data_IF_942630089003
#
_entry.id   IF_942630089003
#
_cell.length_a   1.000
_cell.length_b   1.000
_cell.length_c   1.000
_cell.angle_alpha   90.00
_cell.angle_beta   90.00
_cell.angle_gamma   90.00
#
_symmetry.space_group_name_H-M   'P 1'
#
loop_
_entity.id
_entity.type
_entity.pdbx_description
1 polymer ?
#
# COMPACT_ATOMS: atom_id res chain seq x y z
N UNK A 1 26.01 -24.70 -26.50
CA UNK A 1 25.77 -24.10 -25.01
C UNK A 1 24.64 -24.29 -25.02
N UNK A 2 23.55 -24.66 -24.15
CA UNK A 2 22.33 -25.12 -24.08
C UNK A 2 21.44 -23.47 -24.04
N UNK A 3 20.78 -23.24 -24.94
CA UNK A 3 20.60 -21.65 -24.87
C UNK A 3 18.70 -21.99 -24.28
N UNK A 4 18.70 -20.62 -23.11
CA UNK A 4 17.18 -21.03 -22.54
C UNK A 4 16.21 -21.23 -23.26
N UNK A 5 16.14 -20.75 -24.70
CA UNK A 5 15.26 -20.96 -25.63
C UNK A 5 15.12 -22.38 -26.41
N UNK A 6 16.12 -23.09 -25.98
CA UNK A 6 15.83 -24.82 -26.36
C UNK A 6 15.52 -25.61 -25.05
N UNK A 7 14.79 -25.03 -23.48
CA UNK A 7 14.92 -25.30 -22.73
C UNK A 7 13.20 -25.84 -22.92
N UNK A 8 11.96 -27.10 -22.85
CA UNK A 8 10.76 -27.42 -22.65
C UNK A 8 10.18 -26.18 -21.95
N UNK A 9 8.89 -26.01 -22.54
CA UNK A 9 7.88 -25.29 -22.11
C UNK A 9 8.19 -25.53 -20.24
N UNK A 10 8.09 -26.94 -20.14
CA UNK A 10 7.70 -27.21 -18.12
C UNK A 10 9.09 -26.41 -17.53
N UNK A 11 10.39 -26.82 -17.98
CA UNK A 11 11.60 -26.14 -17.46
C UNK A 11 11.64 -24.89 -17.73
N UNK A 12 10.83 -23.85 -18.80
CA UNK A 12 11.19 -22.57 -18.89
C UNK A 12 10.27 -21.89 -17.55
N UNK A 13 8.66 -23.04 -17.60
CA UNK A 13 7.82 -21.81 -16.01
C UNK A 13 8.54 -23.05 -14.98
N UNK A 14 9.32 -24.05 -14.70
CA UNK A 14 10.20 -23.64 -13.38
C UNK A 14 10.75 -22.52 -13.28
N UNK A 15 11.84 -22.24 -14.49
CA UNK A 15 12.17 -21.22 -14.06
C UNK A 15 11.54 -19.92 -13.29
N UNK A 16 10.26 -19.43 -13.96
CA UNK A 16 9.58 -18.49 -13.78
C UNK A 16 9.03 -18.68 -12.13
N UNK A 17 8.84 -20.08 -11.65
CA UNK A 17 7.94 -20.15 -10.57
C UNK A 17 9.58 -19.78 -9.22
N UNK A 18 10.53 -19.44 -9.43
CA UNK A 18 11.69 -19.67 -8.85
C UNK A 18 12.41 -18.29 -8.73
N UNK A 19 11.81 -17.11 -9.37
CA UNK A 19 12.22 -15.70 -9.22
C UNK A 19 11.73 -15.25 -7.90
N UNK A 20 12.40 -14.26 -7.69
CA UNK A 20 12.16 -13.76 -6.04
C UNK A 20 11.13 -12.22 -6.39
N UNK A 21 10.89 -11.90 -7.55
CA UNK A 21 9.65 -10.61 -8.18
C UNK A 21 8.77 -10.84 -9.28
N UNK A 22 7.79 -10.42 -9.26
CA UNK A 22 7.17 -10.61 -10.72
C UNK A 22 7.95 -9.46 -11.27
N UNK A 23 8.10 -8.34 -10.94
CA UNK A 23 9.02 -8.02 -12.35
C UNK A 23 9.95 -8.36 -12.77
N UNK A 24 10.53 -9.37 -11.56
CA UNK A 24 11.80 -9.93 -13.12
C UNK A 24 11.29 -11.16 -14.20
N UNK A 25 9.84 -11.63 -13.42
CA UNK A 25 9.46 -12.47 -14.53
C UNK A 25 8.32 -11.89 -15.52
N UNK A 26 8.12 -10.52 -15.38
CA UNK A 26 7.81 -9.33 -16.61
C UNK A 26 9.20 -9.36 -17.42
N UNK A 27 10.09 -8.44 -17.18
CA UNK A 27 11.44 -8.78 -17.50
C UNK A 27 11.52 -9.79 -18.52
N UNK A 28 11.71 -11.22 -17.76
CA UNK A 28 12.13 -12.54 -18.54
C UNK A 28 10.85 -12.58 -19.52
N UNK A 29 9.97 -12.69 -19.42
CA UNK A 29 8.88 -12.76 -20.36
C UNK A 29 9.25 -11.79 -21.71
N UNK A 30 9.32 -10.49 -21.43
CA UNK A 30 9.79 -9.40 -22.79
C UNK A 30 10.71 -9.93 -23.35
N UNK A 31 11.92 -10.93 -22.81
CA UNK A 31 12.99 -11.18 -23.76
C UNK A 31 12.89 -12.32 -24.61
N UNK A 32 12.14 -13.06 -24.77
CA UNK A 32 11.80 -13.55 -26.29
C UNK A 32 10.18 -14.07 -26.20
N UNK A 33 9.79 -14.48 -27.28
CA UNK A 33 8.18 -14.98 -27.77
C UNK A 33 8.18 -16.18 -26.84
N UNK A 34 8.65 -16.71 -26.55
CA UNK A 34 8.54 -18.26 -25.84
C UNK A 34 8.18 -18.15 -24.75
N UNK A 35 9.36 -17.02 -23.92
CA UNK A 35 8.69 -16.59 -22.30
C UNK A 35 7.69 -15.98 -22.10
N UNK A 36 7.50 -14.92 -23.52
CA UNK A 36 6.21 -14.17 -23.78
C UNK A 36 4.71 -15.55 -23.56
N UNK A 37 4.89 -15.94 -24.18
CA UNK A 37 3.67 -16.41 -24.38
C UNK A 37 3.44 -17.56 -23.54
N UNK A 38 4.37 -17.87 -22.16
CA UNK A 38 4.41 -18.62 -20.92
C UNK A 38 3.43 -17.57 -20.04
N UNK A 39 3.81 -16.23 -19.74
CA UNK A 39 3.28 -15.46 -19.08
C UNK A 39 2.10 -15.06 -20.05
N UNK A 40 1.79 -14.78 -20.69
CA UNK A 40 0.34 -14.43 -22.11
C UNK A 40 -0.48 -15.29 -21.19
N UNK A 41 -0.45 -16.69 -20.82
CA UNK A 41 -1.54 -17.35 -20.52
C UNK A 41 -1.80 -16.99 -18.83
N UNK A 42 -3.16 -16.37 -19.08
CA UNK A 42 -3.84 -15.58 -17.35
C UNK A 42 -3.73 -16.95 -16.30
N UNK A 43 -3.71 -18.12 -16.64
CA UNK A 43 -3.49 -19.30 -16.02
C UNK A 43 -1.93 -19.39 -15.13
N UNK A 44 -0.81 -19.06 -16.21
CA UNK A 44 0.46 -19.92 -15.82
C UNK A 44 1.25 -18.45 -15.20
N UNK A 45 0.85 -17.07 -15.48
CA UNK A 45 0.76 -16.30 -14.95
C UNK A 45 0.59 -16.47 -13.16
N UNK A 46 -0.80 -16.03 -13.33
CA UNK A 46 -1.10 -16.54 -11.90
C UNK A 46 -0.65 -17.58 -10.73
N UNK A 47 -0.25 -18.99 -11.30
CA UNK A 47 0.51 -19.57 -11.03
C UNK A 47 1.80 -19.47 -10.57
N UNK A 48 2.38 -18.32 -11.96
CA UNK A 48 4.07 -17.89 -11.32
C UNK A 48 3.89 -16.81 -10.36
N UNK A 49 2.54 -15.64 -10.16
CA UNK A 49 2.65 -14.56 -9.25
C UNK A 49 2.41 -15.37 -7.65
N UNK A 50 1.74 -16.24 -7.68
CA UNK A 50 1.34 -17.27 -6.79
C UNK A 50 2.91 -18.04 -5.92
N UNK A 51 3.19 -18.72 -6.79
CA UNK A 51 4.60 -18.86 -6.38
C UNK A 51 5.53 -17.98 -6.36
N UNK A 52 5.78 -16.85 -6.67
CA UNK A 52 7.17 -15.81 -6.39
C UNK A 52 6.36 -15.23 -4.91
N UNK A 53 4.85 -15.11 -5.09
CA UNK A 53 4.24 -14.05 -3.30
C UNK A 53 4.59 -15.29 -2.08
N UNK A 54 4.38 -16.29 -2.26
CA UNK A 54 4.48 -17.64 -1.19
C UNK A 54 6.26 -17.96 -1.44
N UNK A 55 6.85 -18.21 -2.08
CA UNK A 55 8.63 -17.94 -1.91
C UNK A 55 9.28 -16.74 -1.61
N UNK A 56 8.99 -15.84 -1.69
CA UNK A 56 9.06 -14.06 -1.24
C UNK A 56 9.82 -14.29 -0.36
N UNK A 57 11.17 -13.92 0.29
CA UNK A 57 11.19 -13.56 1.46
C UNK A 57 10.45 -13.14 2.40
N UNK A 58 10.52 -13.14 3.78
CA UNK A 58 10.20 -12.41 4.48
C UNK A 58 10.39 -11.20 4.51
N UNK A 59 9.33 -9.93 4.53
CA UNK A 59 9.52 -8.59 4.15
C UNK A 59 10.16 -8.16 5.38
N UNK A 60 11.36 -7.36 4.96
CA UNK A 60 12.40 -7.13 6.09
C UNK A 60 13.02 -5.74 5.41
N UNK A 61 11.50 -5.55 4.64
CA UNK A 61 11.59 -4.19 4.20
C UNK A 61 11.95 -2.72 4.56
N UNK A 62 13.30 -2.27 4.47
CA UNK A 62 13.74 -0.83 4.96
C UNK A 62 13.71 -0.14 3.86
N UNK A 63 12.48 0.47 3.54
CA UNK A 63 12.12 1.54 2.63
C UNK A 63 13.55 2.66 3.06
N UNK A 64 14.04 3.22 2.00
CA UNK A 64 14.82 4.57 1.91
C UNK A 64 14.13 5.37 0.99
N UNK A 65 14.90 6.50 0.77
CA UNK A 65 13.98 7.12 -0.28
C UNK A 65 14.70 6.74 -1.57
N UNK A 66 15.74 6.26 -1.75
CA UNK A 66 15.68 5.51 -3.17
C UNK A 66 14.87 4.51 -3.34
N UNK A 67 13.89 3.48 -2.62
CA UNK A 67 13.21 2.54 -2.52
C UNK A 67 11.98 3.25 -3.04
N UNK A 68 11.41 4.30 -2.20
CA UNK A 68 10.12 4.90 -2.59
C UNK A 68 10.26 5.77 -3.97
N UNK A 69 11.21 6.14 -4.40
CA UNK A 69 11.35 6.70 -5.95
C UNK A 69 11.62 5.81 -7.17
N UNK A 70 12.12 4.69 -6.55
CA UNK A 70 12.43 3.50 -7.23
C UNK A 70 10.94 2.79 -8.05
N UNK A 71 9.91 2.81 -6.98
CA UNK A 71 8.43 1.75 -6.33
C UNK A 71 7.20 2.80 -7.06
N UNK A 72 7.43 4.07 -6.60
CA UNK A 72 6.28 4.82 -6.89
C UNK A 72 6.94 6.40 -8.01
N UNK A 73 8.30 6.31 -8.25
CA UNK A 73 8.44 7.27 -9.13
C UNK A 73 9.19 8.46 -8.05
N UNK A 74 10.03 9.36 -8.42
CA UNK A 74 10.78 10.09 -8.11
C UNK A 74 9.69 11.49 -7.43
N UNK A 75 9.01 11.99 -8.69
CA UNK A 75 8.21 13.38 -8.71
C UNK A 75 6.98 13.08 -7.99
N UNK A 76 6.54 11.58 -7.41
CA UNK A 76 5.25 11.23 -6.67
C UNK A 76 5.77 11.31 -5.40
N UNK A 77 7.09 11.07 -4.52
CA UNK A 77 7.01 11.41 -3.23
C UNK A 77 7.65 12.70 -2.60
N UNK A 78 6.31 12.95 -1.59
CA UNK A 78 6.41 13.84 -0.84
C UNK A 78 6.95 13.84 0.15
N UNK A 79 7.99 14.82 -0.08
CA UNK A 79 9.25 15.08 1.53
C UNK A 79 9.02 16.62 1.86
N UNK A 80 8.19 16.70 2.85
CA UNK A 80 8.43 18.04 3.62
C UNK A 80 9.74 18.23 4.44
N UNK A 81 10.24 20.04 4.26
CA UNK A 81 11.27 20.15 5.62
C UNK A 81 10.83 20.41 6.26
N UNK A 82 11.43 20.47 7.28
CA UNK A 82 11.16 21.06 9.03
C UNK A 82 10.35 22.11 9.38
N UNK A 83 9.98 22.93 8.65
CA UNK A 83 8.98 24.21 8.76
C UNK A 83 7.94 23.98 8.15
N UNK A 84 7.88 23.05 7.10
CA UNK A 84 6.57 22.72 6.62
C UNK A 84 6.11 21.95 7.30
N UNK A 85 6.29 20.87 8.46
CA UNK A 85 5.76 20.14 9.11
C UNK A 85 4.65 20.91 10.13
N UNK A 86 3.83 20.35 10.47
CA UNK A 86 2.95 20.75 11.89
C UNK A 86 3.61 20.40 12.86
N UNK A 87 3.31 22.00 13.54
CA UNK A 87 3.92 21.96 14.69
C UNK A 87 3.44 20.90 15.75
N UNK A 88 2.05 19.96 15.75
CA UNK A 88 1.38 19.14 16.64
C UNK A 88 1.73 17.73 16.06
N UNK A 89 2.55 17.73 15.28
CA UNK A 89 2.61 16.50 14.71
C UNK A 89 4.36 16.02 15.17
N UNK A 90 4.00 15.23 16.80
CA UNK A 90 5.17 15.83 17.38
C UNK A 90 5.73 13.96 17.50
N UNK A 91 5.10 13.50 16.98
CA UNK A 91 5.86 11.88 16.73
C UNK A 91 7.23 11.75 16.26
N UNK A 92 8.17 11.40 16.87
CA UNK A 92 9.60 11.07 16.48
C UNK A 92 9.71 10.62 15.36
N UNK A 93 8.93 9.19 14.98
CA UNK A 93 9.36 7.84 14.28
C UNK A 93 8.62 8.84 13.21
N UNK A 94 7.47 9.31 12.60
CA UNK A 94 6.79 9.87 11.94
C UNK A 94 7.58 10.44 11.30
N UNK A 95 7.75 12.13 12.15
CA UNK A 95 8.65 13.22 11.91
C UNK A 95 9.98 12.37 11.13
N UNK A 96 10.81 11.90 11.45
CA UNK A 96 12.11 11.64 11.08
C UNK A 96 11.83 10.68 9.33
N UNK A 97 10.73 10.04 9.55
CA UNK A 97 10.36 8.79 8.50
C UNK A 97 9.89 10.00 7.32
N UNK A 98 9.01 11.88 7.06
CA UNK A 98 9.15 12.39 6.23
C UNK A 98 10.11 13.36 6.26
N UNK A 99 10.94 13.36 6.84
CA UNK A 99 11.92 14.06 6.97
C UNK A 99 13.02 13.55 5.91
N UNK A 100 13.54 12.25 6.34
CA UNK A 100 14.82 11.65 5.46
C UNK A 100 13.75 10.96 4.56
N UNK A 101 12.62 10.02 4.24
CA UNK A 101 12.70 9.06 3.10
C UNK A 101 11.66 9.65 2.45
N UNK A 102 10.39 10.86 3.37
CA UNK A 102 9.39 10.78 2.66
C UNK A 102 7.85 9.80 2.60
N UNK A 103 6.53 10.22 1.88
CA UNK A 103 5.83 9.46 1.82
C UNK A 103 4.96 9.59 0.31
N UNK A 104 4.64 8.45 -0.31
CA UNK A 104 4.36 8.40 -1.87
C UNK A 104 2.68 9.13 -1.40
N UNK A 105 2.81 10.32 -2.49
CA UNK A 105 1.87 11.44 -2.63
C UNK A 105 1.07 11.06 -4.06
N UNK A 106 0.81 9.84 -4.29
CA UNK A 106 0.37 9.09 -5.75
C UNK A 106 -1.32 8.81 -6.02
N UNK A 107 -1.69 8.76 -6.40
CA UNK A 107 -3.07 8.16 -6.99
C UNK A 107 -2.69 6.88 -7.95
N UNK A 108 -3.12 5.88 -6.62
CA UNK A 108 -3.03 4.08 -7.34
C UNK A 108 -4.78 3.65 -7.96
N UNK A 109 -5.10 4.19 -8.97
CA UNK A 109 -6.20 3.99 -9.57
C UNK A 109 -6.42 2.56 -9.54
N UNK A 110 -5.41 1.37 -9.63
CA UNK A 110 -6.15 0.15 -9.61
C UNK A 110 -6.34 -0.25 -8.03
N UNK A 111 -6.12 0.45 -7.16
CA UNK A 111 -6.53 0.03 -5.72
C UNK A 111 -7.24 1.28 -4.86
N UNK A 112 -7.83 2.23 -5.77
CA UNK A 112 -8.93 3.16 -5.44
C UNK A 112 -8.28 4.24 -4.10
N UNK A 113 -6.78 4.56 -4.52
CA UNK A 113 -6.02 5.05 -3.17
C UNK A 113 -5.84 6.70 -3.95
N UNK A 114 -5.66 7.67 -3.32
CA UNK A 114 -5.44 9.21 -3.47
C UNK A 114 -4.89 9.45 -2.27
N UNK A 115 -3.32 10.00 -2.38
CA UNK A 115 -2.92 11.04 -1.83
C UNK A 115 -1.80 12.16 -2.49
N UNK A 116 -2.76 12.20 -3.02
CA UNK A 116 -2.09 13.47 -4.27
C UNK A 116 -2.41 14.56 -3.80
N UNK A 117 -3.32 14.78 -2.52
CA UNK A 117 -3.18 16.45 -1.86
C UNK A 117 -2.02 16.68 -0.91
N UNK A 118 -1.30 15.50 -0.88
CA UNK A 118 -0.48 15.79 -0.45
C UNK A 118 1.01 16.88 -1.06
N UNK A 119 0.73 16.77 -1.99
CA UNK A 119 1.86 17.54 -3.03
C UNK A 119 1.26 18.94 -3.22
N UNK A 120 0.14 19.20 -2.70
CA UNK A 120 -1.00 20.39 -3.29
C UNK A 120 0.17 21.77 -2.37
N UNK A 121 0.08 22.90 -2.96
CA UNK A 121 0.86 24.45 -2.12
C UNK A 121 0.02 24.99 -0.96
N UNK A 122 -0.87 24.12 -0.48
CA UNK A 122 -2.24 24.54 0.12
C UNK A 122 -1.56 25.08 1.64
N UNK A 123 -0.45 24.87 2.17
CA UNK A 123 0.39 25.52 3.35
C UNK A 123 0.85 23.80 4.17
N UNK A 124 1.08 23.70 5.21
CA UNK A 124 1.46 22.73 6.49
C UNK A 124 0.19 21.97 5.81
N UNK A 125 -0.14 20.31 6.30
CA UNK A 125 -0.82 19.59 6.44
C UNK A 125 -2.12 20.27 7.72
N UNK A 126 -3.31 20.40 7.85
CA UNK A 126 -4.37 20.65 8.51
C UNK A 126 -4.55 19.81 9.98
N UNK A 127 -4.43 20.38 10.47
CA UNK A 127 -4.56 19.72 11.69
C UNK A 127 -5.86 19.27 12.44
N UNK A 128 -6.30 17.93 12.13
CA UNK A 128 -8.07 18.12 12.38
C UNK A 128 -7.65 17.71 14.16
N UNK A 129 -8.90 18.02 15.01
CA UNK A 129 -9.07 17.74 15.98
C UNK A 129 -9.31 16.28 16.55
N UNK A 130 -8.02 15.47 16.84
CA UNK A 130 -8.28 14.01 17.04
C UNK A 130 -9.77 13.72 17.75
N UNK A 131 -9.69 14.43 19.11
CA UNK A 131 -11.15 14.05 20.28
C UNK A 131 -12.24 14.58 19.49
N UNK A 132 -12.23 15.32 18.85
CA UNK A 132 -13.49 15.39 17.65
C UNK A 132 -13.93 14.59 17.29
N UNK A 133 -13.19 14.28 15.92
CA UNK A 133 -13.08 12.70 15.17
C UNK A 133 -13.51 11.08 15.41
N UNK A 134 -13.02 11.12 16.82
CA UNK A 134 -13.06 9.95 17.25
C UNK A 134 -14.18 10.07 18.49
N UNK A 135 -14.63 11.21 18.29
CA UNK A 135 -15.88 11.22 19.51
C UNK A 135 -15.76 11.30 21.36
N UNK A 136 -14.23 11.30 21.59
CA UNK A 136 -13.67 11.23 22.70
C UNK A 136 -13.80 11.88 23.35
N UNK A 137 -14.68 13.62 22.55
CA UNK A 137 -15.13 14.96 23.16
C UNK A 137 -16.65 15.59 22.84
N UNK A 138 -17.31 16.32 23.59
CA UNK A 138 -18.79 16.00 23.12
C UNK A 138 -19.26 17.08 22.14
N UNK A 139 -19.98 17.31 21.69
CA UNK A 139 -20.14 18.06 20.70
C UNK A 139 -20.02 20.11 21.01
N UNK A 140 -20.80 20.03 22.33
CA UNK A 140 -20.44 21.51 23.06
C UNK A 140 -19.33 21.71 23.62
N UNK A 141 -18.49 21.38 23.61
CA UNK A 141 -17.37 21.27 24.30
C UNK A 141 -16.24 21.99 23.14
N UNK A 142 -16.04 23.30 23.70
CA UNK A 142 -15.33 24.44 23.25
C UNK A 142 -13.94 24.69 23.37
N UNK A 143 -13.65 23.67 23.80
CA UNK A 143 -12.38 23.49 24.92
C UNK A 143 -11.11 23.15 23.47
N UNK A 144 -10.05 24.10 23.86
CA UNK A 144 -8.57 23.74 22.43
C UNK A 144 -8.20 22.08 22.54
N UNK A 145 -7.92 21.64 21.38
CA UNK A 145 -7.37 20.67 20.81
C UNK A 145 -6.97 19.80 21.97
N UNK A 146 -6.25 19.05 22.55
CA UNK A 146 -4.85 18.53 22.81
C UNK A 146 -4.47 17.64 22.06
N UNK A 147 -5.31 16.71 21.56
CA UNK A 147 -5.23 15.68 20.07
C UNK A 147 -5.56 15.90 19.41
N UNK A 148 -4.30 15.55 18.13
CA UNK A 148 -4.07 16.05 16.29
C UNK A 148 -4.57 14.53 15.66
N UNK A 149 -4.60 14.73 14.64
CA UNK A 149 -4.66 14.06 13.25
C UNK A 149 -4.65 14.71 12.08
N UNK A 150 -3.79 13.97 11.07
CA UNK A 150 -3.65 14.52 9.69
C UNK A 150 -4.01 13.73 8.73
N UNK A 151 -4.41 14.19 8.06
CA UNK A 151 -5.23 13.34 6.54
C UNK A 151 -3.53 12.94 5.66
N UNK A 152 -3.56 11.56 5.42
CA UNK A 152 -2.37 11.32 4.49
C UNK A 152 -3.17 10.22 3.02
N UNK A 153 -3.93 10.19 3.12
CA UNK A 153 -4.85 9.54 2.13
C UNK A 153 -6.13 9.30 2.47
N UNK A 154 -6.29 8.87 1.49
CA UNK A 154 -8.33 8.53 1.17
C UNK A 154 -8.53 7.36 0.16
N UNK A 155 -9.35 6.56 0.15
CA UNK A 155 -10.13 5.72 -0.87
C UNK A 155 -11.42 6.26 -0.75
N UNK A 156 -11.85 6.45 -2.27
CA UNK A 156 -13.30 6.91 -2.22
C UNK A 156 -14.45 7.39 -1.18
N UNK A 157 -14.52 7.21 -0.05
CA UNK A 157 -15.87 7.55 1.05
C UNK A 157 -14.77 7.60 2.34
N UNK A 158 -13.72 7.06 2.47
CA UNK A 158 -12.71 6.70 3.62
C UNK A 158 -11.47 7.46 3.93
N UNK A 159 -11.09 7.84 4.85
CA UNK A 159 -9.72 8.49 4.93
C UNK A 159 -8.83 7.88 5.90
N UNK A 160 -7.44 7.85 5.78
CA UNK A 160 -6.55 7.37 6.59
C UNK A 160 -5.57 8.61 7.27
N UNK A 161 -6.12 8.44 8.30
CA UNK A 161 -5.49 9.80 9.32
C UNK A 161 -4.33 9.60 10.25
N UNK A 162 -3.26 10.30 10.84
CA UNK A 162 -1.74 10.30 11.19
C UNK A 162 -1.77 10.48 12.32
N UNK A 163 -1.93 9.92 13.81
CA UNK A 163 -2.44 10.54 15.00
C UNK A 163 -0.62 11.94 15.36
N UNK A 164 -0.96 13.01 15.52
CA UNK A 164 0.17 13.73 15.68
C UNK A 164 0.79 13.29 17.14
N UNK A 165 0.45 12.96 18.31
CA UNK A 165 1.73 12.35 19.42
C UNK A 165 2.45 10.68 19.12
N UNK A 166 1.01 10.10 18.45
CA UNK A 166 1.67 8.66 18.60
C UNK A 166 2.17 7.91 17.40
N UNK A 167 2.09 8.77 15.82
CA UNK A 167 2.14 8.32 14.95
C UNK A 167 1.31 7.31 14.28
N UNK A 168 0.08 7.15 14.99
CA UNK A 168 -0.98 5.62 14.79
C UNK A 168 -1.81 5.95 13.44
N UNK A 169 -1.47 5.17 12.52
CA UNK A 169 -2.16 5.34 10.70
C UNK A 169 -3.49 4.45 11.68
N UNK A 170 -4.10 5.49 11.16
CA UNK A 170 -5.70 4.73 11.80
C UNK A 170 -6.67 5.00 10.36
N UNK A 171 -7.84 4.38 10.43
CA UNK A 171 -8.63 4.00 9.63
C UNK A 171 -9.72 5.16 9.81
N UNK A 172 -10.92 6.08 9.45
CA UNK A 172 -11.27 7.25 9.49
C UNK A 172 -12.96 7.40 8.26
N UNK A 173 -13.82 7.05 8.94
CA UNK A 173 -15.29 6.99 8.02
C UNK A 173 -15.68 8.80 8.63
N UNK A 174 -15.67 9.93 7.80
CA UNK A 174 -16.13 10.89 7.79
C UNK A 174 -17.78 10.59 8.29
N UNK A 175 -18.72 9.68 8.23
CA UNK A 175 -20.15 9.97 8.07
C UNK A 175 -20.23 9.29 9.69
N UNK A 176 -19.04 8.95 10.25
CA UNK A 176 -18.95 8.14 11.83
C UNK A 176 -19.21 9.27 12.70
N UNK A 177 -18.12 10.77 12.38
CA UNK A 177 -18.44 11.83 13.28
C UNK A 177 -19.41 12.56 14.55
N UNK A 178 -20.56 12.18 13.68
CA UNK A 178 -21.92 12.69 14.40
C UNK A 178 -22.07 11.62 15.79
N UNK A 179 -21.61 10.75 15.70
CA UNK A 179 -22.17 9.37 16.21
C UNK A 179 -20.92 8.48 17.20
N UNK A 180 -19.44 9.27 17.16
CA UNK A 180 -18.41 8.74 17.49
C UNK A 180 -17.75 7.31 17.15
N UNK A 181 -18.28 7.48 16.05
CA UNK A 181 -18.31 5.63 15.11
C UNK A 181 -16.87 6.35 14.04
N UNK A 182 -16.68 7.11 14.28
CA UNK A 182 -15.71 7.81 12.88
C UNK A 182 -14.23 6.76 13.04
N UNK A 183 -14.11 6.26 14.26
CA UNK A 183 -12.87 5.08 14.24
C UNK A 183 -13.03 3.85 14.06
N UNK A 184 -12.58 3.70 12.62
CA UNK A 184 -12.89 2.41 11.72
C UNK A 184 -11.47 1.14 11.53
N UNK A 185 -10.79 1.32 13.00
CA UNK A 185 -9.15 0.52 13.39
C UNK A 185 -8.36 1.16 12.75
N UNK A 186 -6.92 0.33 13.26
CA UNK A 186 -5.39 0.51 11.93
C UNK A 186 -5.53 -0.14 10.86
N UNK A 187 -5.04 1.00 10.40
CA UNK A 187 -4.39 0.61 9.22
C UNK A 187 -2.89 -0.05 9.09
N UNK A 188 -1.99 0.24 9.59
CA UNK A 188 -0.54 0.00 9.90
C UNK A 188 0.03 0.89 11.04
N UNK A 189 1.01 -0.04 11.81
CA UNK A 189 1.70 0.49 12.67
C UNK A 189 2.57 1.97 12.39
N UNK A 190 2.43 2.37 10.82
CA UNK A 190 3.63 3.52 10.97
C UNK A 190 3.40 3.99 9.53
N UNK A 191 3.41 5.13 9.41
CA UNK A 191 3.40 5.45 7.60
C UNK A 191 4.63 4.91 6.77
N UNK A 192 5.48 4.02 7.54
CA UNK A 192 6.50 3.70 6.29
C UNK A 192 5.90 2.66 5.71
N UNK A 193 5.10 1.39 7.18
CA UNK A 193 4.68 0.50 6.92
C UNK A 193 3.27 0.71 5.69
N UNK A 194 2.49 1.48 6.09
CA UNK A 194 1.34 1.88 5.14
C UNK A 194 2.10 1.88 3.66
N UNK A 195 3.13 2.87 2.89
CA UNK A 195 3.75 2.93 2.23
C UNK A 195 4.09 1.37 1.98
N UNK A 196 4.84 0.61 1.89
CA UNK A 196 5.01 -0.87 1.84
C UNK A 196 3.79 -1.59 1.23
N UNK A 197 2.82 -1.59 2.43
CA UNK A 197 1.58 -2.78 2.14
C UNK A 197 1.03 -2.13 0.78
N UNK A 198 0.85 -0.77 0.70
CA UNK A 198 0.68 0.18 -0.36
C UNK A 198 1.05 -0.37 -1.61
N UNK A 199 2.31 -0.69 -1.94
CA UNK A 199 3.32 -0.98 -2.87
C UNK A 199 2.73 -2.22 -3.17
N UNK A 200 2.91 -3.30 -1.91
CA UNK A 200 2.95 -5.11 -1.74
C UNK A 200 1.35 -4.46 -2.85
N UNK A 201 0.52 -4.36 -2.65
CA UNK A 201 -1.11 -4.77 -3.33
C UNK A 201 -1.11 -3.92 -4.45
N UNK A 202 -0.89 -2.57 -4.66
CA UNK A 202 -0.34 -2.08 -6.32
C UNK A 202 0.43 -3.07 -6.79
N UNK A 203 1.89 -3.39 -6.70
CA UNK A 203 2.42 -3.83 -7.46
C UNK A 203 1.96 -5.31 -8.11
N UNK A 204 1.34 -5.84 -7.16
CA UNK A 204 0.85 -6.97 -7.81
C UNK A 204 -0.76 -6.92 -8.76
N UNK A 205 -1.21 -6.35 -8.11
CA UNK A 205 -2.56 -6.07 -8.94
C UNK A 205 -2.00 -5.01 -10.89
N UNK A 206 -1.42 -4.20 -10.29
CA UNK A 206 -1.03 -3.58 -12.30
C UNK A 206 -0.18 -4.61 -12.59
N UNK A 207 0.58 -5.60 -12.34
CA UNK A 207 1.52 -6.61 -13.47
C UNK A 207 0.53 -7.34 -13.76
N UNK A 208 -0.42 -7.65 -12.84
CA UNK A 208 -1.09 -8.87 -13.70
C UNK A 208 -2.14 -8.84 -14.28
N UNK A 209 -2.99 -7.38 -14.52
CA UNK A 209 -3.84 -6.89 -15.19
C UNK A 209 -5.04 -7.82 -15.59
N UNK A 210 -5.50 -8.52 -14.96
CA UNK A 210 -6.62 -9.47 -14.83
C UNK A 210 -7.95 -9.01 -14.96
N UNK A 211 -8.73 -9.49 -15.55
CA UNK A 211 -9.92 -9.67 -16.07
C UNK A 211 -10.11 -10.85 -15.24
N UNK A 212 -11.06 -10.10 -13.82
CA UNK A 212 -11.25 -11.38 -13.05
C UNK A 212 -12.36 -12.39 -13.55
N UNK A 213 -13.23 -12.53 -14.78
CA UNK A 213 -14.53 -13.28 -15.41
C UNK A 213 -13.29 -14.82 -15.64
N UNK A 214 -12.36 -15.09 -15.95
CA UNK A 214 -11.99 -16.54 -16.72
C UNK A 214 -11.32 -17.01 -15.56
N UNK A 215 -10.93 -16.66 -14.35
CA UNK A 215 -10.27 -17.40 -13.13
C UNK A 215 -10.14 -16.66 -12.53
N UNK A 216 -11.40 -15.91 -11.38
CA UNK A 216 -11.94 -16.02 -10.36
C UNK A 216 -10.88 -16.67 -9.48
N UNK A 217 -11.27 -17.98 -9.27
CA UNK A 217 -10.43 -18.70 -8.10
C UNK A 217 -9.14 -18.54 -7.69
N UNK A 218 -8.16 -18.63 -8.92
CA UNK A 218 -6.71 -18.52 -9.06
C UNK A 218 -6.60 -17.27 -8.64
N UNK A 219 -7.79 -16.29 -9.10
CA UNK A 219 -6.64 -15.15 -8.45
C UNK A 219 -7.39 -14.73 -7.02
N UNK A 220 -8.18 -15.75 -6.36
CA UNK A 220 -8.55 -15.15 -5.28
C UNK A 220 -6.91 -16.25 -4.00
N UNK A 221 -7.03 -17.33 -4.94
CA UNK A 221 -5.60 -17.49 -4.26
C UNK A 221 -3.98 -17.07 -4.42
N UNK A 222 -4.26 -15.60 -5.33
CA UNK A 222 -3.12 -15.03 -5.46
C UNK A 222 -3.24 -13.61 -4.24
N UNK A 223 -4.80 -13.35 -3.94
CA UNK A 223 -4.98 -12.19 -2.92
C UNK A 223 -4.78 -12.94 -1.91
N UNK A 224 -5.51 -14.03 -1.75
CA UNK A 224 -5.38 -14.60 -0.36
C UNK A 224 -4.34 -14.49 0.56
N UNK A 225 -3.35 -15.21 -0.68
CA UNK A 225 -1.45 -15.10 -0.55
C UNK A 225 -0.47 -14.02 -0.57
N UNK A 226 -1.16 -13.18 -1.08
CA UNK A 226 -0.72 -11.56 -0.43
C UNK A 226 -1.09 -10.93 0.50
N UNK A 227 -2.46 -11.03 0.98
CA UNK A 227 -2.74 -10.79 2.51
C UNK A 227 -2.06 -11.48 3.24
N UNK A 228 -1.97 -12.43 3.11
CA UNK A 228 -1.06 -13.14 4.28
C UNK A 228 0.17 -12.68 4.65
N UNK A 229 0.97 -12.20 2.96
CA UNK A 229 2.22 -11.42 3.71
C UNK A 229 2.18 -10.30 3.79
N UNK A 230 1.24 -9.66 3.38
CA UNK A 230 0.34 -8.53 4.07
C UNK A 230 0.62 -8.28 5.72
N UNK A 231 -0.08 -9.53 6.48
CA UNK A 231 0.27 -9.84 7.75
C UNK A 231 1.09 -10.14 8.34
N UNK A 232 2.23 -10.81 7.59
CA UNK A 232 3.26 -11.29 7.64
C UNK A 232 3.93 -9.66 8.06
N UNK A 233 3.92 -8.65 7.07
CA UNK A 233 4.76 -7.77 7.34
C UNK A 233 4.35 -6.47 8.58
N UNK A 234 2.63 -6.45 9.08
CA UNK A 234 2.03 -5.46 9.43
C UNK A 234 0.81 -6.62 10.03
N UNK A 235 1.11 -6.67 10.81
CA UNK A 235 -0.41 -7.19 11.79
C UNK A 235 -1.57 -6.43 12.05
N UNK A 236 -1.74 -4.94 11.63
CA UNK A 236 -2.60 -4.28 11.55
C UNK A 236 -3.48 -4.43 9.96
N UNK A 237 -2.49 -5.50 9.11
CA UNK A 237 -3.91 -5.76 8.16
C UNK A 237 -4.72 -6.96 8.27
N UNK A 238 -4.53 -7.42 9.55
CA UNK A 238 -5.50 -8.93 10.15
C UNK A 238 -6.72 -8.44 10.76
N UNK A 239 -8.06 -8.65 9.95
CA UNK A 239 -9.06 -7.70 10.09
C UNK A 239 -9.51 -6.41 10.03
N UNK A 240 -8.71 -6.12 9.57
CA UNK A 240 -8.82 -4.17 8.82
C UNK A 240 -9.54 -4.59 8.16
N UNK A 241 -10.96 -3.53 8.42
CA UNK A 241 -12.08 -2.99 7.49
C UNK A 241 -11.10 -3.08 6.07
N UNK A 242 -10.51 -1.19 6.13
CA UNK A 242 -9.33 -0.78 5.26
C UNK A 242 -9.12 -1.95 4.17
N UNK A 243 -8.11 -2.50 4.30
CA UNK A 243 -7.99 -3.67 4.05
C UNK A 243 -8.40 -4.63 2.89
N UNK A 244 -9.80 -5.01 4.05
CA UNK A 244 -10.92 -5.74 3.49
C UNK A 244 -11.16 -5.11 1.80
N UNK A 245 -11.88 -3.88 2.72
CA UNK A 245 -12.48 -2.89 0.82
C UNK A 245 -11.53 -3.12 0.15
N UNK A 246 -10.46 -2.84 0.19
CA UNK A 246 -9.04 -2.54 -0.63
C UNK A 246 -8.86 -3.79 -1.35
N UNK A 247 -9.03 -5.31 -0.93
CA UNK A 247 -8.95 -6.52 -1.74
C UNK A 247 -10.37 -6.45 -2.26
N UNK A 248 -11.54 -6.23 -1.85
CA UNK A 248 -12.41 -6.45 -2.57
C UNK A 248 -12.87 -5.73 -3.56
N UNK A 249 -12.11 -4.65 -3.81
CA UNK A 249 -12.64 -3.36 -4.95
C UNK A 249 -11.28 -4.20 -6.18
N UNK A 250 -10.25 -4.91 -6.09
CA UNK A 250 -9.44 -5.31 -7.07
C UNK A 250 -9.94 -6.24 -7.59
N UNK A 251 -11.43 -6.89 -7.21
CA UNK A 251 -12.07 -7.82 -7.84
C UNK A 251 -12.98 -7.64 -8.99
#
# INVERSE_FOLDING_TARGET
>A
MPSILGLPPELALWVYHRLDSITDAVHLAGSCRKLHNIWSRQQDRLKIAHSIITHAPRPTLRPNKNWMATHFGVDWVWQPQEPDLPVNLTDETTRAFLLDVGFPAVKLKVIGWDSTHLKKDDGPLEAWDADELYGLRYPDDDSPPDNFAFLFGSTDEWMVMVGGEDGAVVHYDPDGWDHADGYQGLVATSLLHLAVLLWMLADVAQRLQITPDEEEEAWQVVLSTLKERMIEYDDCVEGSKFWDGMFESIV
#
